data_IF_746920542713
#
_entry.id   IF_746920542713
#
_cell.length_a   1.000
_cell.length_b   1.000
_cell.length_c   1.000
_cell.angle_alpha   90.00
_cell.angle_beta   90.00
_cell.angle_gamma   90.00
#
_symmetry.space_group_name_H-M   'P 1'
#
loop_
_entity.id
_entity.type
_entity.pdbx_description
1 polymer ?
#
# COMPACT_ATOMS: atom_id res chain seq x y z
N UNK A 1 -20.18 -65.39 19.11
CA UNK A 1 -20.42 -64.49 20.11
C UNK A 1 -19.17 -63.48 19.26
N UNK A 2 -20.02 -62.68 18.58
CA UNK A 2 -19.40 -61.37 17.58
C UNK A 2 -19.05 -60.57 18.85
N UNK A 3 -18.02 -59.94 18.99
CA UNK A 3 -17.21 -58.80 19.53
C UNK A 3 -16.79 -57.74 18.73
N UNK A 4 -17.06 -57.16 17.98
CA UNK A 4 -17.00 -56.28 17.07
C UNK A 4 -17.72 -55.01 17.15
N UNK A 5 -18.70 -54.44 17.56
CA UNK A 5 -19.13 -53.61 18.02
C UNK A 5 -18.98 -52.27 18.67
N UNK A 6 -18.33 -52.06 19.44
CA UNK A 6 -17.97 -50.61 20.33
C UNK A 6 -17.33 -50.05 19.74
N UNK A 7 -16.32 -49.96 18.68
CA UNK A 7 -15.52 -49.38 17.86
C UNK A 7 -16.14 -48.22 16.59
N UNK A 8 -17.68 -48.87 16.09
CA UNK A 8 -17.39 -48.61 14.97
C UNK A 8 -18.82 -47.18 15.23
N UNK A 9 -19.28 -47.60 16.83
CA UNK A 9 -20.21 -46.35 17.44
C UNK A 9 -19.68 -45.59 17.74
N UNK A 10 -18.33 -45.33 18.29
CA UNK A 10 -17.33 -44.23 18.59
C UNK A 10 -16.84 -43.78 17.54
N UNK A 11 -16.56 -44.34 16.62
CA UNK A 11 -16.12 -43.03 15.38
C UNK A 11 -17.28 -42.40 14.37
N UNK A 12 -18.40 -43.27 14.03
CA UNK A 12 -19.44 -42.27 13.97
C UNK A 12 -19.92 -40.60 14.83
N UNK A 13 -20.19 -41.42 16.04
CA UNK A 13 -20.18 -40.08 16.94
C UNK A 13 -18.98 -38.98 16.96
N UNK A 14 -17.60 -39.59 16.60
CA UNK A 14 -16.57 -38.46 16.72
C UNK A 14 -16.73 -37.93 15.41
N UNK A 15 -17.34 -38.45 14.22
CA UNK A 15 -17.69 -37.57 12.80
C UNK A 15 -18.95 -36.51 13.20
N UNK A 16 -19.67 -37.01 13.44
CA UNK A 16 -21.07 -35.90 14.32
C UNK A 16 -20.67 -35.03 14.83
N UNK A 17 -19.90 -35.23 16.37
CA UNK A 17 -19.86 -34.26 17.03
C UNK A 17 -18.21 -33.13 16.18
N UNK A 18 -17.59 -33.52 15.15
CA UNK A 18 -17.15 -32.41 14.11
C UNK A 18 -17.81 -31.68 13.57
N UNK A 19 -18.94 -32.52 13.19
CA UNK A 19 -20.03 -31.56 12.12
C UNK A 19 -20.94 -30.38 13.05
N UNK A 20 -21.10 -30.80 13.93
CA UNK A 20 -21.94 -30.18 14.75
C UNK A 20 -21.10 -29.31 15.58
N UNK A 21 -19.93 -29.11 16.26
CA UNK A 21 -18.90 -28.29 16.57
C UNK A 21 -18.59 -27.29 15.04
N UNK A 22 -18.22 -27.78 14.14
CA UNK A 22 -17.69 -26.49 13.00
C UNK A 22 -19.09 -26.18 12.35
N UNK A 23 -20.32 -26.40 12.79
CA UNK A 23 -21.29 -25.89 11.85
C UNK A 23 -21.46 -24.79 13.02
N UNK A 24 -21.60 -24.57 14.52
CA UNK A 24 -21.54 -23.68 15.67
C UNK A 24 -20.28 -22.30 15.12
N UNK A 25 -19.47 -22.93 14.98
CA UNK A 25 -18.16 -21.84 14.56
C UNK A 25 -18.62 -21.26 13.27
N UNK A 26 -19.83 -21.84 12.71
CA UNK A 26 -19.69 -21.31 11.00
C UNK A 26 -20.63 -19.91 11.45
N UNK A 27 -21.83 -20.38 12.38
CA UNK A 27 -23.00 -19.60 13.12
C UNK A 27 -21.96 -18.23 13.47
N UNK A 28 -21.18 -17.94 14.58
CA UNK A 28 -20.31 -17.24 15.28
C UNK A 28 -19.56 -16.40 13.96
N UNK A 29 -18.82 -17.16 13.27
CA UNK A 29 -18.23 -16.25 12.03
C UNK A 29 -19.62 -15.46 11.39
N UNK A 30 -20.48 -15.91 10.54
CA UNK A 30 -21.46 -15.46 10.35
C UNK A 30 -22.15 -14.02 11.20
N UNK A 31 -22.09 -14.38 12.25
CA UNK A 31 -22.65 -13.05 13.11
C UNK A 31 -22.24 -12.21 13.24
N UNK A 32 -20.52 -12.50 13.14
CA UNK A 32 -19.44 -11.50 13.18
C UNK A 32 -19.56 -10.86 11.77
N UNK A 33 -19.91 -11.59 10.59
CA UNK A 33 -19.62 -11.25 9.52
C UNK A 33 -21.08 -9.94 9.31
N UNK A 34 -22.22 -10.15 9.78
CA UNK A 34 -23.43 -9.07 9.94
C UNK A 34 -23.26 -7.95 10.39
N UNK A 35 -22.38 -7.90 11.46
CA UNK A 35 -22.13 -7.28 12.31
C UNK A 35 -21.22 -6.27 11.46
N UNK A 36 -19.99 -6.62 11.17
CA UNK A 36 -19.41 -5.98 10.40
C UNK A 36 -20.18 -5.60 8.57
N UNK A 37 -20.65 -6.09 8.15
CA UNK A 37 -21.56 -5.20 7.21
C UNK A 37 -22.78 -4.38 7.71
N UNK A 38 -23.02 -4.38 9.02
CA UNK A 38 -24.29 -3.51 9.36
C UNK A 38 -23.39 -1.88 10.20
N UNK A 39 -21.49 -2.36 10.70
CA UNK A 39 -21.05 -1.19 11.38
C UNK A 39 -20.17 -0.40 9.88
N UNK A 40 -19.85 -1.11 8.91
CA UNK A 40 -19.34 -0.91 7.78
C UNK A 40 -20.28 -0.34 6.66
N UNK A 41 -21.44 -0.43 6.92
CA UNK A 41 -22.72 0.21 5.62
C UNK A 41 -22.43 1.13 5.43
N UNK A 42 -22.09 1.66 3.79
CA UNK A 42 -21.98 2.74 3.43
C UNK A 42 -20.46 3.63 3.74
N UNK A 43 -19.63 2.41 4.18
CA UNK A 43 -17.94 2.96 4.04
C UNK A 43 -17.56 2.71 2.98
N UNK A 44 -16.61 3.30 2.12
CA UNK A 44 -16.03 3.11 0.90
C UNK A 44 -14.89 2.18 1.01
N UNK A 45 -14.25 2.83 1.98
CA UNK A 45 -12.76 2.20 2.69
C UNK A 45 -13.08 0.61 2.65
N UNK A 46 -13.87 -0.08 3.20
CA UNK A 46 -14.01 -1.92 3.42
C UNK A 46 -15.14 -2.21 2.27
N UNK A 47 -14.17 -3.33 2.09
CA UNK A 47 -14.75 -4.71 0.80
C UNK A 47 -14.58 -6.02 1.64
N UNK A 48 -15.47 -6.44 1.08
CA UNK A 48 -15.62 -7.89 1.44
C UNK A 48 -15.37 -8.43 0.35
N UNK A 49 -14.01 -9.15 -0.40
CA UNK A 49 -13.76 -10.24 -1.35
C UNK A 49 -14.43 -11.08 -1.43
N UNK A 50 -14.62 -12.43 -0.41
CA UNK A 50 -15.26 -13.43 0.03
C UNK A 50 -16.06 -13.38 1.77
N UNK A 51 -15.98 -14.59 1.53
CA UNK A 51 -17.29 -14.94 2.65
C UNK A 51 -16.40 -14.66 3.75
N UNK A 52 -15.08 -14.44 4.19
CA UNK A 52 -14.47 -14.28 5.63
C UNK A 52 -13.40 -13.77 4.91
N UNK A 53 -13.06 -13.01 4.20
CA UNK A 53 -12.22 -11.77 3.73
C UNK A 53 -12.39 -11.10 3.32
N UNK A 54 -11.98 -10.05 4.33
CA UNK A 54 -12.10 -8.82 4.45
C UNK A 54 -10.89 -7.59 3.96
N UNK A 55 -11.20 -6.17 3.65
CA UNK A 55 -10.23 -5.66 3.19
C UNK A 55 -10.29 -4.22 3.67
N UNK A 56 -9.89 -3.20 4.25
CA UNK A 56 -9.98 -2.27 4.90
C UNK A 56 -8.35 -1.33 3.87
N UNK A 57 -9.28 -0.16 3.30
CA UNK A 57 -8.44 1.05 2.70
C UNK A 57 -7.98 2.00 4.23
N UNK A 58 -6.52 2.28 3.90
CA UNK A 58 -6.70 3.19 5.39
C UNK A 58 -6.07 4.58 4.53
N UNK A 59 -6.16 5.07 4.28
CA UNK A 59 -5.74 6.83 3.74
C UNK A 59 -6.26 7.61 3.09
N UNK A 60 -5.99 8.19 1.99
CA UNK A 60 -6.83 9.08 1.15
C UNK A 60 -6.75 8.48 -0.34
N UNK A 61 -7.61 8.73 -0.70
CA UNK A 61 -7.34 7.80 -2.43
C UNK A 61 -6.08 8.76 -3.09
N UNK A 62 -5.71 7.96 -3.71
CA UNK A 62 -4.34 7.93 -4.34
C UNK A 62 -3.09 8.69 -3.75
N UNK A 63 -3.26 8.70 -2.71
CA UNK A 63 -2.16 9.14 -1.71
C UNK A 63 -0.78 8.13 -1.84
N UNK A 64 0.41 8.59 -1.66
CA UNK A 64 1.25 7.87 -1.32
C UNK A 64 1.48 6.87 -0.13
N UNK A 65 0.80 7.47 0.39
CA UNK A 65 0.69 7.11 1.98
C UNK A 65 -0.65 5.99 2.73
N UNK A 66 -1.87 5.62 1.38
CA UNK A 66 -2.71 4.46 1.16
C UNK A 66 -2.05 3.22 1.57
N UNK A 67 -2.36 2.83 3.03
CA UNK A 67 -2.54 1.53 3.28
C UNK A 67 -3.89 0.01 3.23
N UNK A 68 -3.28 -0.84 2.32
CA UNK A 68 -4.19 -1.72 2.39
C UNK A 68 -4.43 -2.96 3.47
N UNK A 69 -4.92 -3.10 3.65
CA UNK A 69 -4.88 -4.20 4.66
C UNK A 69 -6.06 -5.25 4.88
N UNK A 70 -5.74 -6.83 4.28
CA UNK A 70 -6.30 -7.98 4.32
C UNK A 70 -6.31 -9.01 4.90
N UNK A 71 -7.72 -9.44 5.76
CA UNK A 71 -7.46 -10.15 6.95
C UNK A 71 -8.80 -11.01 6.13
N UNK A 72 -8.30 -12.61 6.60
CA UNK A 72 -8.41 -13.42 6.17
C UNK A 72 -8.77 -14.42 7.26
N UNK A 73 -10.06 -14.84 7.53
CA UNK A 73 -10.08 -15.85 8.59
C UNK A 73 -10.09 -17.76 8.15
N UNK A 74 -8.92 -18.28 8.99
CA UNK A 74 -8.61 -19.49 9.04
C UNK A 74 -9.99 -20.28 10.14
N UNK A 75 -9.42 -21.53 9.34
CA UNK A 75 -10.95 -22.79 10.07
C UNK A 75 -11.20 -22.30 11.14
N UNK A 76 -10.06 -22.59 12.08
CA UNK A 76 -9.81 -22.69 13.67
C UNK A 76 -10.03 -20.89 13.87
N UNK A 77 -10.67 -19.60 13.30
CA UNK A 77 -10.78 -19.16 14.00
C UNK A 77 -11.97 -18.87 14.32
N UNK A 78 -12.66 -18.32 15.73
CA UNK A 78 -11.52 -17.19 16.47
C UNK A 78 -10.65 -17.85 17.62
N UNK A 79 -10.15 -19.02 17.87
CA UNK A 79 -9.59 -19.84 18.43
C UNK A 79 -7.82 -19.55 17.97
N UNK A 80 -7.91 -19.54 16.45
CA UNK A 80 -6.30 -18.80 15.96
C UNK A 80 -6.76 -17.99 15.44
N UNK A 81 -5.25 -17.12 15.33
CA UNK A 81 -5.63 -16.04 14.47
C UNK A 81 -5.49 -15.76 13.08
N UNK A 82 -5.84 -15.15 12.55
CA UNK A 82 -6.54 -14.87 11.18
C UNK A 82 -5.39 -14.57 10.14
N UNK A 83 -5.60 -14.69 9.13
CA UNK A 83 -4.41 -14.58 8.23
C UNK A 83 -4.15 -12.77 7.45
N UNK A 84 -3.26 -12.54 8.14
CA UNK A 84 -2.65 -10.94 7.73
C UNK A 84 -2.29 -10.79 6.88
N UNK A 85 -2.77 -10.14 5.94
CA UNK A 85 -2.00 -9.98 4.66
C UNK A 85 -1.81 -8.46 4.12
N UNK A 86 -0.38 -7.95 4.03
CA UNK A 86 -0.28 -6.63 3.43
C UNK A 86 0.66 -6.54 2.28
N UNK A 87 0.35 -7.66 1.69
CA UNK A 87 1.38 -7.63 0.00
C UNK A 87 0.89 -7.38 -0.97
N UNK A 88 -0.50 -6.63 -0.67
CA UNK A 88 -0.86 -6.01 -1.70
C UNK A 88 -0.41 -4.91 -2.67
N UNK A 89 -0.43 -5.01 -3.90
CA UNK A 89 -0.39 -3.84 -4.88
C UNK A 89 0.03 -2.17 -4.51
N UNK A 90 -1.61 -2.25 -3.68
CA UNK A 90 -1.18 -0.74 -3.23
C UNK A 90 -0.35 -0.47 -2.10
N UNK A 91 0.43 -1.45 -1.47
CA UNK A 91 1.42 -1.01 -0.61
C UNK A 91 2.70 -0.91 -0.90
N UNK A 92 2.90 -1.14 -2.56
CA UNK A 92 4.19 -1.10 -2.91
C UNK A 92 5.12 0.06 -2.45
N UNK A 93 4.35 0.87 -2.28
CA UNK A 93 4.95 2.60 -1.77
C UNK A 93 5.79 2.18 -0.09
N UNK A 94 4.85 1.53 0.15
CA UNK A 94 5.63 1.15 1.84
C UNK A 94 6.58 0.11 1.58
N UNK A 95 7.52 0.48 2.80
CA UNK A 95 9.01 -0.39 2.89
C UNK A 95 8.61 -1.90 3.05
N UNK A 96 9.37 -2.68 3.00
CA UNK A 96 9.17 -3.80 3.46
C UNK A 96 9.41 -3.83 4.63
N UNK A 97 10.40 -3.39 5.63
CA UNK A 97 10.81 -3.60 7.07
C UNK A 97 9.42 -3.37 7.81
N UNK A 98 8.67 -1.93 7.64
CA UNK A 98 7.54 -1.46 8.02
C UNK A 98 6.11 -2.14 8.01
N UNK A 99 6.36 -3.24 6.42
CA UNK A 99 5.04 -4.29 6.89
C UNK A 99 5.41 -5.60 7.65
N UNK A 100 6.96 -5.82 7.60
CA UNK A 100 6.79 -6.49 8.56
C UNK A 100 6.43 -6.50 10.13
N UNK A 101 7.04 -5.08 10.57
CA UNK A 101 6.92 -4.29 11.55
C UNK A 101 4.94 -4.66 11.91
N UNK A 102 4.37 -3.75 11.44
CA UNK A 102 3.33 -4.04 10.67
C UNK A 102 2.49 -5.42 11.05
N UNK A 103 3.04 -5.97 10.47
CA UNK A 103 2.13 -7.76 10.41
C UNK A 103 2.49 -8.52 11.96
N UNK A 104 3.84 -7.73 12.28
CA UNK A 104 3.97 -8.34 14.21
C UNK A 104 3.18 -7.86 14.54
N UNK A 105 3.16 -6.59 15.00
CA UNK A 105 2.13 -6.09 15.91
C UNK A 105 0.61 -6.23 15.89
N UNK A 106 0.26 -6.25 14.89
CA UNK A 106 -1.04 -6.80 14.42
C UNK A 106 -1.87 -8.45 14.93
N UNK A 107 -0.30 -9.53 14.70
CA UNK A 107 -0.14 -10.48 15.01
C UNK A 107 -0.44 -10.63 16.69
N UNK A 108 0.73 -9.75 17.22
CA UNK A 108 0.20 -9.66 18.81
C UNK A 108 -1.03 -9.02 19.44
N UNK A 109 -1.59 -7.94 18.45
CA UNK A 109 -2.91 -7.40 18.61
C UNK A 109 -3.81 -8.49 18.91
N UNK A 110 -3.68 -9.25 18.22
CA UNK A 110 -4.74 -10.88 17.50
C UNK A 110 -4.61 -11.77 18.19
N UNK A 111 -2.95 -11.86 18.99
CA UNK A 111 -3.31 -13.19 20.30
C UNK A 111 -3.98 -12.36 21.42
N UNK A 112 -4.35 -11.39 21.81
CA UNK A 112 -4.65 -10.45 23.09
C UNK A 112 -6.12 -10.46 22.85
N UNK A 113 -6.53 -11.20 21.90
CA UNK A 113 -8.77 -11.39 21.58
C UNK A 113 -8.80 -12.92 21.47
N UNK A 114 -7.82 -14.01 21.32
CA UNK A 114 -8.47 -14.86 21.02
C UNK A 114 -9.42 -15.35 21.48
N UNK A 115 -10.20 -16.13 20.72
CA UNK A 115 -11.81 -16.40 21.28
C UNK A 115 -12.74 -15.70 21.14
N UNK A 116 -12.19 -14.60 20.78
CA UNK A 116 -13.40 -13.44 20.52
C UNK A 116 -13.32 -12.42 19.18
N UNK A 117 -14.50 -12.35 18.39
CA UNK A 117 -14.66 -11.56 17.49
C UNK A 117 -13.43 -10.77 16.97
N UNK A 118 -12.51 -10.38 16.67
CA UNK A 118 -10.98 -9.47 16.61
C UNK A 118 -11.03 -8.22 15.22
N UNK A 119 -11.70 -9.14 14.42
CA UNK A 119 -11.86 -8.35 13.35
C UNK A 119 -11.91 -6.54 13.16
N UNK A 120 -13.00 -6.02 13.65
CA UNK A 120 -13.38 -4.79 13.86
C UNK A 120 -12.30 -4.19 15.08
N UNK A 121 -12.08 -4.70 16.03
CA UNK A 121 -10.86 -4.01 16.75
C UNK A 121 -9.25 -4.14 16.14
N UNK A 122 -9.25 -5.81 15.29
CA UNK A 122 -7.50 -4.96 14.18
C UNK A 122 -7.82 -3.52 13.64
N UNK A 123 -9.33 -3.45 12.59
CA UNK A 123 -8.87 -2.24 11.77
C UNK A 123 -8.71 -1.19 12.70
N UNK A 124 -10.06 -0.94 14.09
CA UNK A 124 -9.88 0.43 14.80
C UNK A 124 -7.95 0.43 15.26
N UNK A 125 -7.67 -0.71 15.76
CA UNK A 125 -6.57 -0.76 16.17
C UNK A 125 -5.21 0.18 14.89
N UNK A 126 -5.81 -0.70 13.49
CA UNK A 126 -5.01 0.19 12.60
C UNK A 126 -5.04 1.16 12.07
N UNK A 127 -6.12 2.05 12.34
CA UNK A 127 -6.81 3.24 12.53
C UNK A 127 -5.99 4.01 13.63
N UNK A 128 -6.23 4.26 14.78
CA UNK A 128 -5.46 4.66 15.64
C UNK A 128 -3.98 4.62 15.63
N UNK A 129 -3.19 3.12 14.91
CA UNK A 129 -1.59 3.44 14.69
C UNK A 129 -1.34 4.31 13.08
N UNK A 130 -2.46 3.59 12.46
CA UNK A 130 -2.11 4.79 10.81
C UNK A 130 -0.84 5.94 10.79
N UNK A 131 -1.47 6.86 11.72
CA UNK A 131 -1.03 8.24 11.57
C UNK A 131 0.45 8.13 12.20
N UNK A 132 1.03 7.14 12.90
CA UNK A 132 2.45 7.16 13.80
C UNK A 132 2.99 5.98 12.44
N UNK A 133 2.69 5.23 11.62
CA UNK A 133 2.99 4.90 10.71
C UNK A 133 3.47 5.72 9.63
N UNK A 134 2.46 6.78 9.70
CA UNK A 134 2.17 8.29 8.82
C UNK A 134 3.87 8.92 8.74
N UNK A 135 4.02 9.24 9.99
CA UNK A 135 4.63 10.09 10.33
C UNK A 135 6.29 9.45 10.05
N UNK A 136 6.78 8.10 10.21
CA UNK A 136 7.29 7.40 10.39
C UNK A 136 7.60 7.19 8.44
N UNK A 137 6.62 7.55 7.91
CA UNK A 137 7.07 7.48 6.19
C UNK A 137 7.34 8.80 5.53
N UNK A 138 7.17 9.74 6.70
CA UNK A 138 7.59 11.00 5.69
C UNK A 138 8.94 11.51 6.22
N UNK A 139 9.29 10.72 7.10
CA UNK A 139 10.73 10.96 7.83
C UNK A 139 12.17 10.52 7.03
N UNK A 140 12.06 8.93 5.81
CA UNK A 140 13.13 9.42 5.49
C UNK A 140 12.54 8.37 3.52
N UNK A 141 11.92 9.00 2.93
CA UNK A 141 11.82 8.74 1.69
C UNK A 141 12.12 9.51 0.74
N UNK A 142 13.01 10.82 0.32
CA UNK A 142 13.79 11.58 -0.03
C UNK A 142 15.32 10.68 -0.49
N UNK A 143 15.69 9.50 0.16
CA UNK A 143 17.10 8.71 0.00
C UNK A 143 16.24 7.39 -0.70
N UNK A 144 16.74 6.35 -1.38
CA UNK A 144 16.75 5.18 -2.17
C UNK A 144 16.64 5.35 -3.35
N UNK A 145 16.09 6.19 -4.66
CA UNK A 145 16.44 5.44 -5.74
C UNK A 145 17.11 6.65 -6.54
N UNK A 146 19.12 6.22 -6.21
CA UNK A 146 19.90 6.13 -6.82
C UNK A 146 20.92 5.38 -6.40
N UNK A 147 21.46 4.94 -6.90
CA UNK A 147 22.95 3.88 -6.66
C UNK A 147 22.48 2.30 -6.68
N UNK A 148 22.31 1.50 -7.64
CA UNK A 148 22.84 0.42 -7.82
C UNK A 148 24.38 0.78 -8.11
N UNK A 149 24.97 0.69 -7.23
CA UNK A 149 27.01 0.44 -7.48
C UNK A 149 27.51 0.18 -6.00
N UNK A 150 28.19 -0.59 -5.77
CA UNK A 150 29.48 -1.22 -4.55
C UNK A 150 29.81 -0.15 -3.46
N UNK A 151 29.81 -0.87 -2.75
CA UNK A 151 31.25 -1.18 -1.58
C UNK A 151 31.27 -0.03 0.02
N UNK A 152 31.28 -0.79 0.57
CA UNK A 152 31.54 -0.53 1.93
C UNK A 152 32.26 0.49 2.65
N UNK A 153 31.32 0.41 4.04
CA UNK A 153 32.40 1.30 5.30
C UNK A 153 32.42 2.32 5.28
N UNK A 154 32.20 3.00 6.79
CA UNK A 154 32.45 4.32 7.48
C UNK A 154 31.80 5.15 8.24
N UNK A 155 31.51 4.71 9.35
CA UNK A 155 30.50 5.90 10.56
C UNK A 155 31.37 6.46 10.63
N UNK A 156 31.20 7.97 10.43
CA UNK A 156 31.25 9.63 10.99
C UNK A 156 30.07 10.60 11.12
N UNK A 157 29.70 10.85 12.05
CA UNK A 157 28.54 12.29 12.28
C UNK A 157 29.41 12.98 11.80
N UNK A 158 29.08 13.67 10.81
CA UNK A 158 28.90 15.82 10.37
C UNK A 158 27.68 16.49 10.06
N UNK A 159 27.54 16.80 10.82
CA UNK A 159 26.82 18.68 10.60
C UNK A 159 25.86 18.82 9.69
N UNK A 160 24.97 19.42 9.74
CA UNK A 160 24.20 20.33 8.96
C UNK A 160 24.67 20.86 8.11
N UNK A 161 25.47 21.05 6.81
CA UNK A 161 25.04 22.37 5.80
C UNK A 161 24.24 22.03 5.07
N UNK A 162 23.28 23.09 4.40
CA UNK A 162 22.47 22.62 3.41
C UNK A 162 23.00 22.57 1.92
N UNK A 163 23.08 21.35 1.37
CA UNK A 163 24.01 21.47 0.03
C UNK A 163 23.55 21.98 -1.09
N UNK A 164 23.94 23.19 -1.62
CA UNK A 164 23.49 23.54 -2.73
C UNK A 164 23.71 22.24 -3.83
N UNK A 165 22.89 22.21 -4.90
CA UNK A 165 22.73 21.02 -5.38
C UNK A 165 24.28 21.49 -6.64
N UNK A 166 25.31 20.45 -5.72
CA UNK A 166 26.76 20.44 -6.68
C UNK A 166 26.64 19.66 -8.03
N UNK A 167 25.95 19.98 -9.05
CA UNK A 167 25.63 19.76 -10.15
C UNK A 167 27.12 18.93 -10.41
N UNK A 168 27.00 17.39 -11.07
CA UNK A 168 28.57 16.65 -11.23
C UNK A 168 29.14 17.43 -12.34
N UNK A 169 30.42 17.94 -12.25
CA UNK A 169 31.24 18.08 -13.19
C UNK A 169 30.86 18.18 -15.55
N UNK A 170 29.79 17.07 -15.30
CA UNK A 170 29.28 16.31 -16.14
C UNK A 170 27.84 16.81 -16.79
N UNK A 171 27.03 16.82 -15.84
CA UNK A 171 26.26 18.02 -15.63
C UNK A 171 26.45 19.41 -16.08
N UNK A 172 27.52 20.00 -15.21
CA UNK A 172 27.72 21.64 -16.01
C UNK A 172 28.31 21.26 -17.25
N UNK A 173 29.27 20.42 -17.75
CA UNK A 173 29.30 20.73 -18.77
C UNK A 173 28.06 20.33 -20.01
N UNK A 174 27.22 19.90 -19.89
CA UNK A 174 26.18 19.22 -20.82
C UNK A 174 25.27 20.67 -20.46
N UNK A 175 25.21 21.26 -19.74
CA UNK A 175 24.50 22.76 -19.68
C UNK A 175 24.97 23.26 -20.43
N UNK A 176 26.58 23.62 -20.33
CA UNK A 176 27.23 24.76 -21.10
C UNK A 176 27.33 24.85 -22.32
N UNK A 177 27.56 23.16 -23.24
CA UNK A 177 26.81 22.76 -24.12
C UNK A 177 25.94 23.02 -24.87
N UNK A 178 24.87 23.19 -24.03
CA UNK A 178 23.26 23.87 -24.34
C UNK A 178 23.19 25.54 -24.82
N UNK A 179 24.26 26.18 -24.09
CA UNK A 179 24.01 27.68 -23.99
C UNK A 179 25.38 28.04 -24.38
N UNK A 180 25.76 29.54 -25.41
CA UNK A 180 26.99 30.05 -25.48
C UNK A 180 27.21 30.21 -24.81
N UNK A 181 28.80 31.03 -24.46
CA UNK A 181 29.60 31.28 -23.42
C UNK A 181 29.09 32.58 -23.10
N UNK A 182 28.17 33.68 -23.82
CA UNK A 182 26.57 34.48 -22.58
C UNK A 182 25.81 34.03 -22.03
N UNK A 183 25.50 32.87 -21.98
CA UNK A 183 24.76 32.12 -21.70
C UNK A 183 23.40 31.96 -22.06
N UNK A 184 23.25 32.84 -23.46
CA UNK A 184 22.22 33.01 -24.72
C UNK A 184 22.12 31.43 -25.15
N UNK A 185 20.87 31.08 -25.18
CA UNK A 185 20.27 30.05 -26.66
C UNK A 185 21.10 30.45 -28.32
N UNK A 186 22.15 29.74 -28.88
CA UNK A 186 22.37 30.18 -29.99
C UNK A 186 20.71 30.83 -31.08
N UNK A 187 21.66 32.00 -31.69
CA UNK A 187 20.55 32.76 -32.88
C UNK A 187 20.24 31.43 -33.97
N UNK A 188 18.85 31.55 -34.16
CA UNK A 188 17.96 30.40 -34.41
C UNK A 188 17.87 29.15 -33.98
N UNK A 189 17.99 28.85 -32.61
CA UNK A 189 18.03 27.89 -32.22
C UNK A 189 15.99 27.51 -32.34
N UNK A 190 15.53 28.72 -32.55
CA UNK A 190 13.76 28.38 -32.20
C UNK A 190 12.86 28.93 -33.78
N UNK A 191 13.73 28.26 -34.89
CA UNK A 191 13.14 28.29 -36.61
C UNK A 191 11.76 28.00 -36.33
N UNK A 192 11.02 27.53 -35.51
CA UNK A 192 9.59 26.85 -35.10
C UNK A 192 8.54 27.61 -35.46
N UNK A 193 9.29 28.80 -33.93
CA UNK A 193 8.30 30.16 -33.17
C UNK A 193 7.71 30.62 -35.25
N UNK A 194 9.15 30.99 -35.68
CA UNK A 194 8.91 31.81 -36.71
C UNK A 194 8.36 31.47 -37.93
N UNK A 195 8.79 30.30 -38.52
CA UNK A 195 7.16 29.29 -38.86
C UNK A 195 6.04 29.57 -38.94
N UNK A 196 5.94 29.27 -37.44
CA UNK A 196 4.23 29.41 -37.07
C UNK A 196 4.22 30.91 -36.72
N UNK A 197 4.47 31.97 -37.09
CA UNK A 197 4.52 33.04 -36.62
C UNK A 197 4.15 33.79 -38.46
N UNK A 198 5.27 33.23 -39.68
CA UNK A 198 4.55 33.36 -40.58
C UNK A 198 3.26 32.71 -41.18
N UNK A 199 2.87 31.74 -40.84
CA UNK A 199 1.94 30.89 -41.19
C UNK A 199 0.99 31.13 -40.44
N UNK A 200 1.08 32.45 -39.40
CA UNK A 200 -0.79 32.96 -39.20
C UNK A 200 -0.60 33.90 -39.34
N UNK A 201 0.49 34.51 -40.57
CA UNK A 201 0.32 36.00 -41.48
C UNK A 201 0.45 35.82 -42.67
N UNK A 202 -0.73 35.18 -43.11
CA UNK A 202 -1.44 34.93 -44.41
C UNK A 202 -1.26 36.45 -45.07
N UNK A 203 -1.17 36.96 -46.59
CA UNK A 203 -1.26 37.68 -47.12
C UNK A 203 -2.47 38.32 -47.00
N UNK A 204 -2.70 39.84 -46.68
CA UNK A 204 -4.12 40.55 -46.22
C UNK A 204 -4.08 40.82 -48.06
N UNK A 205 -5.16 40.18 -48.17
CA UNK A 205 -6.18 40.63 -49.80
C UNK A 205 -6.54 42.35 -49.16
N UNK A 206 -5.69 42.96 -50.26
CA UNK A 206 -5.57 44.26 -50.63
C UNK A 206 -6.86 44.20 -51.93
N UNK A 207 -7.96 44.57 -51.30
CA UNK A 207 -9.26 44.94 -52.29
C UNK A 207 -8.51 46.21 -52.63
N UNK A 208 -8.31 46.69 -53.55
CA UNK A 208 -8.73 47.92 -54.01
C UNK A 208 -8.87 48.08 -55.43
N UNK A 209 -10.67 48.61 -55.09
CA UNK A 209 -11.14 49.28 -55.85
C UNK A 209 -10.70 49.12 -57.88
N UNK A 210 -12.63 48.56 -58.14
CA UNK A 210 -12.90 49.23 -59.93
C UNK A 210 -13.84 48.75 -60.05
#
# INVERSE_FOLDING_TARGET
>A
SCLIQPCLHNCILDEYIHIILAKMDDELKNEEVEVLKSIYCGDENFKEIGRYHFQYKFGEDNSLKSILLEIKWTLNYPTEVPEIILENFYNKKIPSDMKAELQKALKEEAENYLDTPMTYSLFEWMKDNYEEYLKNFETPYIELKADDDMKEEGVKEVKLKVRKEQLTKSQKKKLYDRLDATGERPRGWDWVDIVRHLSQSGPKQTTMDS
#
